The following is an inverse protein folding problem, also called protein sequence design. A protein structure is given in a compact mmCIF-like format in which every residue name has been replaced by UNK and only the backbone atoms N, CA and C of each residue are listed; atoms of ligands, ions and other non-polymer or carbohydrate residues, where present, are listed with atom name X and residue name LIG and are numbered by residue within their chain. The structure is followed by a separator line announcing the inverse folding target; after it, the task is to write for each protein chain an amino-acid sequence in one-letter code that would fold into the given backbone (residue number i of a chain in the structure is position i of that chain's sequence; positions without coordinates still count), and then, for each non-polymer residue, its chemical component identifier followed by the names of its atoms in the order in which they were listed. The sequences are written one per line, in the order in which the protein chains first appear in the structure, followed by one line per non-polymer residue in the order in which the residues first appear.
data_IF_130981482979
#
_entry.id   IF_130981482979
#
_cell.length_a   1.000
_cell.length_b   1.000
_cell.length_c   1.000
_cell.angle_alpha   90.00
_cell.angle_beta   90.00
_cell.angle_gamma   90.00
#
_symmetry.space_group_name_H-M   'P 1'
#
loop_
_entity.id
_entity.type
_entity.pdbx_description
1 polymer ?
#
# COMPACT_ATOMS: atom_id res chain seq x y z
N UNK A 1 -3.09 -44.42 96.77
CA UNK A 1 -1.70 -45.43 96.19
C UNK A 1 -1.95 -45.00 94.77
N UNK A 2 -1.39 -44.17 94.41
CA UNK A 2 0.23 -44.37 93.69
C UNK A 2 0.44 -45.28 92.63
N UNK A 3 0.48 -45.05 91.03
CA UNK A 3 0.23 -45.96 90.10
C UNK A 3 1.68 -47.12 89.61
N UNK A 4 1.76 -47.45 89.09
CA UNK A 4 3.08 -47.87 88.08
C UNK A 4 2.62 -48.77 86.94
N UNK A 5 3.64 -48.00 85.87
CA UNK A 5 3.97 -49.07 84.41
C UNK A 5 5.26 -49.70 84.91
N UNK A 6 5.69 -51.14 84.54
CA UNK A 6 6.28 -50.85 83.53
C UNK A 6 6.06 -51.63 81.97
N UNK A 7 5.87 -50.94 81.12
CA UNK A 7 6.94 -51.11 79.86
C UNK A 7 7.61 -52.22 79.49
N UNK A 8 8.03 -52.63 77.66
CA UNK A 8 8.27 -53.54 77.17
C UNK A 8 9.98 -53.89 77.21
N UNK A 9 10.38 -54.55 76.80
CA UNK A 9 11.32 -55.04 76.23
C UNK A 9 12.46 -54.84 74.93
N UNK A 10 12.98 -53.72 74.47
CA UNK A 10 14.03 -53.35 72.88
C UNK A 10 15.04 -54.31 73.05
N UNK A 11 15.78 -54.42 72.12
CA UNK A 11 16.87 -53.39 71.11
C UNK A 11 17.09 -53.55 69.28
N UNK A 12 17.74 -53.35 68.43
CA UNK A 12 18.58 -52.23 68.71
C UNK A 12 19.25 -51.71 67.56
N UNK A 13 19.15 -50.24 67.83
CA UNK A 13 19.34 -48.84 66.72
C UNK A 13 20.31 -49.56 65.87
N UNK A 14 20.55 -48.82 64.94
CA UNK A 14 21.85 -47.45 64.21
C UNK A 14 20.63 -46.23 63.61
N UNK A 15 20.54 -44.95 63.39
CA UNK A 15 21.20 -43.97 63.76
C UNK A 15 21.70 -43.31 62.18
N UNK A 16 21.11 -41.89 62.30
CA UNK A 16 21.37 -40.24 63.41
C UNK A 16 20.37 -39.02 62.22
N UNK A 17 19.84 -38.49 63.09
CA UNK A 17 19.49 -37.49 62.48
C UNK A 17 20.82 -36.03 62.50
N UNK A 18 20.05 -35.24 61.89
CA UNK A 18 18.90 -33.83 62.12
C UNK A 18 18.29 -33.59 61.09
N UNK A 19 16.81 -32.83 60.98
CA UNK A 19 17.27 -31.79 61.73
C UNK A 19 17.26 -30.48 61.34
N UNK A 20 16.09 -29.53 60.68
CA UNK A 20 14.83 -28.70 61.50
C UNK A 20 14.37 -27.93 60.60
N UNK A 21 13.55 -27.37 60.44
CA UNK A 21 12.78 -25.86 59.65
C UNK A 21 11.93 -26.36 58.85
N UNK A 22 10.76 -26.36 58.68
CA UNK A 22 9.95 -25.43 57.66
C UNK A 22 10.42 -24.64 56.74
N UNK A 23 9.99 -24.81 55.35
CA UNK A 23 10.11 -23.92 54.71
C UNK A 23 8.78 -24.32 53.98
N UNK A 24 8.04 -22.50 53.67
CA UNK A 24 6.89 -22.24 53.03
C UNK A 24 6.66 -22.21 51.90
N UNK A 25 5.86 -23.23 51.07
CA UNK A 25 6.27 -23.25 49.65
C UNK A 25 6.44 -21.65 49.03
N UNK A 26 7.74 -22.03 47.77
CA UNK A 26 8.27 -20.69 47.54
C UNK A 26 7.61 -20.52 46.54
N UNK A 27 6.61 -19.22 46.40
CA UNK A 27 5.70 -18.52 45.15
C UNK A 27 6.73 -17.63 44.86
N UNK A 28 7.16 -18.41 43.56
CA UNK A 28 8.11 -17.82 42.27
C UNK A 28 7.48 -16.27 42.65
N UNK A 29 7.69 -15.04 42.87
CA UNK A 29 7.28 -13.98 42.87
C UNK A 29 8.02 -13.59 41.21
N UNK A 30 7.21 -14.06 40.08
CA UNK A 30 7.70 -13.85 38.63
C UNK A 30 7.63 -12.16 38.79
N UNK A 31 9.04 -11.55 38.54
CA UNK A 31 8.82 -9.92 38.87
C UNK A 31 7.62 -9.76 37.54
N UNK A 32 7.30 -8.51 37.84
CA UNK A 32 6.89 -7.53 36.91
C UNK A 32 7.88 -7.30 36.77
N UNK A 33 8.53 -7.97 35.56
CA UNK A 33 9.54 -7.24 34.88
C UNK A 33 8.66 -6.02 33.78
N UNK A 34 8.56 -5.09 34.13
CA UNK A 34 8.20 -3.96 33.42
C UNK A 34 8.57 -4.14 32.02
N UNK A 35 7.49 -4.67 31.45
CA UNK A 35 8.10 -4.93 29.53
C UNK A 35 8.46 -3.63 29.05
N UNK A 36 9.14 -3.13 29.25
CA UNK A 36 9.55 -1.67 28.05
C UNK A 36 9.22 -2.30 26.81
N UNK A 37 8.12 -1.46 26.27
CA UNK A 37 7.62 -2.00 25.33
C UNK A 37 8.43 -1.56 24.57
N UNK A 38 9.80 -1.78 23.88
CA UNK A 38 11.06 -0.89 23.03
C UNK A 38 9.83 -1.34 21.26
N UNK A 39 9.83 -0.16 20.73
CA UNK A 39 9.30 -0.43 18.97
C UNK A 39 10.78 -1.26 18.63
N UNK A 40 10.13 -2.81 18.09
CA UNK A 40 10.54 -3.73 16.90
C UNK A 40 11.25 -3.45 15.95
N UNK A 41 10.90 -2.32 15.33
CA UNK A 41 12.18 -1.90 14.10
C UNK A 41 12.02 -0.37 13.88
N UNK A 42 12.69 0.30 13.41
CA UNK A 42 12.58 1.85 13.26
C UNK A 42 11.31 2.18 12.22
N UNK A 43 10.47 1.94 11.55
CA UNK A 43 9.27 2.50 11.18
C UNK A 43 8.62 2.51 12.70
N UNK A 44 8.07 1.28 13.52
CA UNK A 44 7.40 1.48 14.39
C UNK A 44 7.50 2.16 15.45
N UNK A 45 8.73 2.68 16.08
CA UNK A 45 9.66 3.66 16.49
C UNK A 45 8.76 5.37 15.89
N UNK A 46 9.16 5.42 14.52
CA UNK A 46 8.70 6.79 14.02
C UNK A 46 7.26 6.66 14.35
N UNK A 47 6.70 5.78 14.22
CA UNK A 47 5.16 5.69 14.44
C UNK A 47 4.57 6.02 15.70
N UNK A 48 5.36 5.69 17.04
CA UNK A 48 5.25 5.50 18.42
C UNK A 48 4.07 6.37 19.06
N UNK A 49 4.65 7.65 18.60
CA UNK A 49 3.43 8.17 19.27
C UNK A 49 1.84 8.32 18.73
N UNK A 50 1.70 7.67 17.48
CA UNK A 50 0.49 7.63 17.40
C UNK A 50 -0.34 6.25 17.79
N UNK A 51 0.44 5.08 18.54
CA UNK A 51 0.13 4.28 19.25
C UNK A 51 -1.28 3.86 20.39
N UNK A 52 -0.97 5.87 21.05
CA UNK A 52 -1.84 6.14 22.02
C UNK A 52 -3.27 6.82 21.29
N UNK A 53 -3.25 6.79 20.03
CA UNK A 53 -4.27 7.21 19.40
C UNK A 53 -5.50 6.14 19.63
N UNK A 54 -6.75 6.49 20.44
CA UNK A 54 -8.03 5.85 20.60
C UNK A 54 -8.50 5.49 19.51
N UNK A 55 -8.21 5.92 18.55
CA UNK A 55 -9.42 5.95 17.56
C UNK A 55 -8.63 5.67 15.76
N UNK A 56 -8.96 4.71 15.04
CA UNK A 56 -8.41 4.46 13.73
C UNK A 56 -9.02 5.63 13.06
N UNK A 57 -10.39 6.52 13.49
CA UNK A 57 -10.50 7.90 12.22
C UNK A 57 -9.78 8.70 12.66
N UNK A 58 -9.17 8.67 13.71
CA UNK A 58 -7.52 10.06 13.71
C UNK A 58 -6.12 9.39 13.11
N UNK A 59 -6.08 8.32 13.39
CA UNK A 59 -5.14 7.76 12.46
C UNK A 59 -5.14 7.57 11.42
N UNK A 60 -5.87 7.19 10.19
CA UNK A 60 -6.04 7.27 9.03
C UNK A 60 -6.16 8.56 8.17
N UNK A 61 -6.90 9.22 8.50
CA UNK A 61 -6.62 10.47 7.91
C UNK A 61 -5.13 11.36 8.16
N UNK A 62 -4.53 10.96 9.50
CA UNK A 62 -3.35 11.73 9.56
C UNK A 62 -2.17 11.24 8.61
N UNK A 63 -2.19 9.60 8.19
CA UNK A 63 -1.64 8.87 7.86
C UNK A 63 -1.88 9.63 6.12
N UNK A 64 -2.71 9.59 5.34
CA UNK A 64 -3.27 9.71 4.15
C UNK A 64 -2.80 11.78 4.19
N UNK A 65 -2.79 12.07 5.08
CA UNK A 65 -2.12 13.54 4.72
C UNK A 65 -0.47 13.81 5.33
N UNK A 66 0.24 13.06 5.71
CA UNK A 66 1.48 12.77 5.57
C UNK A 66 2.11 11.89 4.45
N UNK A 67 1.62 10.65 4.20
CA UNK A 67 1.85 10.23 2.75
C UNK A 67 1.52 11.49 1.63
N UNK A 68 0.16 11.63 1.68
CA UNK A 68 0.26 12.98 0.68
C UNK A 68 1.02 14.32 0.94
N UNK A 69 1.23 14.80 1.61
CA UNK A 69 3.03 15.82 1.73
C UNK A 69 3.95 15.31 1.17
N UNK A 70 4.33 13.97 1.59
CA UNK A 70 5.56 13.33 1.00
C UNK A 70 5.66 13.21 -0.62
N UNK A 71 4.70 13.02 -1.11
CA UNK A 71 3.71 13.26 -2.53
C UNK A 71 4.24 14.29 -3.31
N UNK A 72 3.60 15.57 -2.56
CA UNK A 72 3.41 16.69 -3.14
C UNK A 72 4.55 17.46 -2.82
N UNK A 73 5.88 17.29 -1.72
CA UNK A 73 6.78 17.65 -1.57
C UNK A 73 7.90 16.97 -2.68
N UNK A 74 7.88 15.59 -3.15
CA UNK A 74 8.47 14.94 -4.26
C UNK A 74 8.30 16.10 -5.61
N UNK A 75 7.03 15.70 -5.70
CA UNK A 75 6.55 16.60 -7.36
C UNK A 75 6.96 18.02 -6.96
N UNK A 76 7.52 18.52 -6.52
CA UNK A 76 8.28 19.68 -6.71
C UNK A 76 9.65 19.75 -7.12
N UNK A 77 10.34 18.53 -7.52
CA UNK A 77 11.56 18.42 -8.48
C UNK A 77 10.70 18.55 -9.98
N UNK A 78 12.25 18.12 -10.35
CA UNK A 78 11.77 18.08 -11.79
C UNK A 78 11.14 16.79 -12.55
N UNK A 79 10.60 16.49 -13.99
CA UNK A 79 10.70 15.29 -14.13
C UNK A 79 10.94 15.00 -15.27
N UNK A 80 10.67 13.26 -15.68
CA UNK A 80 11.44 12.88 -16.37
C UNK A 80 10.97 13.62 -17.84
N UNK A 81 12.36 14.42 -18.47
CA UNK A 81 12.76 14.63 -19.79
C UNK A 81 12.27 16.53 -19.45
N UNK A 82 12.63 17.19 -18.14
CA UNK A 82 12.59 18.28 -17.96
C UNK A 82 14.02 18.99 -18.67
N UNK A 83 13.48 19.99 -19.32
CA UNK A 83 14.64 20.86 -19.89
C UNK A 83 15.21 20.30 -21.23
N UNK A 84 14.61 18.95 -21.78
CA UNK A 84 15.58 18.23 -23.05
C UNK A 84 14.85 18.35 -23.89
N UNK A 85 14.84 18.97 -25.24
CA UNK A 85 14.56 18.86 -26.45
C UNK A 85 15.26 18.03 -27.02
N UNK A 86 14.96 17.37 -27.97
CA UNK A 86 14.18 17.52 -28.93
C UNK A 86 12.60 16.66 -28.64
N UNK A 87 12.85 15.85 -28.22
CA UNK A 87 12.03 14.85 -27.75
C UNK A 87 11.32 14.87 -25.92
N UNK A 88 12.27 15.31 -25.39
CA UNK A 88 11.41 15.10 -23.53
C UNK A 88 11.74 14.16 -23.00
N UNK A 89 10.46 13.30 -22.72
CA UNK A 89 10.03 12.21 -21.64
C UNK A 89 9.53 11.88 -21.32
N UNK A 90 8.66 11.06 -20.48
CA UNK A 90 7.17 10.31 -20.31
C UNK A 90 6.55 11.36 -19.58
N UNK A 91 6.77 12.55 -19.27
CA UNK A 91 6.36 13.99 -18.72
C UNK A 91 5.28 14.37 -20.18
N UNK A 92 6.00 14.40 -21.50
CA UNK A 92 5.65 15.05 -22.59
C UNK A 92 5.04 13.94 -22.99
N UNK A 93 5.17 12.24 -23.21
CA UNK A 93 4.34 11.42 -23.83
C UNK A 93 2.73 11.61 -22.73
N UNK A 94 3.12 11.45 -21.84
CA UNK A 94 1.62 11.43 -21.24
C UNK A 94 0.95 12.79 -21.41
N UNK A 95 1.58 14.04 -21.22
CA UNK A 95 0.67 15.30 -21.68
C UNK A 95 0.44 15.35 -23.86
N UNK A 96 1.58 14.41 -24.71
CA UNK A 96 0.67 14.24 -25.68
C UNK A 96 -0.09 12.93 -25.60
N UNK A 97 -0.33 12.14 -25.03
CA UNK A 97 -1.88 11.47 -24.92
C UNK A 97 -2.88 12.47 -24.48
N UNK A 98 -3.11 13.03 -23.73
CA UNK A 98 -3.82 13.99 -23.29
C UNK A 98 -4.58 15.11 -24.43
N UNK A 99 -3.51 15.67 -25.34
CA UNK A 99 -3.38 16.21 -26.58
C UNK A 99 -4.30 15.46 -27.35
N UNK A 100 -3.76 14.27 -28.11
CA UNK A 100 -3.94 13.62 -29.17
C UNK A 100 -5.90 12.68 -28.95
N UNK A 101 -6.02 12.41 -27.66
CA UNK A 101 -7.51 11.97 -27.26
C UNK A 101 -8.12 12.57 -27.03
N UNK A 102 -7.98 14.04 -27.08
CA UNK A 102 -9.14 14.98 -26.71
C UNK A 102 -9.12 15.73 -28.21
N UNK A 103 -8.40 15.24 -28.89
CA UNK A 103 -8.91 16.33 -30.45
C UNK A 103 -8.74 15.22 -31.39
N UNK A 104 -8.23 13.89 -31.42
CA UNK A 104 -8.52 13.22 -32.63
C UNK A 104 -9.55 12.24 -32.28
N UNK A 105 -10.41 11.54 -33.89
CA UNK A 105 -11.40 10.47 -33.14
C UNK A 105 -10.54 9.19 -32.96
N UNK A 106 -11.37 8.64 -32.13
CA UNK A 106 -10.79 7.02 -31.27
C UNK A 106 -9.98 6.04 -32.52
N UNK A 107 -10.67 5.95 -33.08
CA UNK A 107 -9.96 5.48 -34.56
C UNK A 107 -8.12 5.56 -34.84
N UNK A 108 -7.92 6.72 -34.71
CA UNK A 108 -6.48 7.05 -34.97
C UNK A 108 -5.92 7.46 -33.67
N UNK A 109 -6.44 7.30 -32.48
CA UNK A 109 -5.80 7.26 -30.91
C UNK A 109 -4.09 6.46 -31.10
N UNK A 110 -4.03 5.27 -31.68
CA UNK A 110 -3.02 4.46 -31.69
C UNK A 110 -2.55 4.37 -33.30
N UNK A 111 -2.27 5.12 -33.98
CA UNK A 111 -1.97 5.50 -35.86
C UNK A 111 -1.59 6.67 -35.79
N UNK A 112 -2.16 7.73 -35.08
CA UNK A 112 -1.27 9.13 -35.51
C UNK A 112 0.27 9.26 -34.84
N UNK A 113 0.89 9.77 -35.91
CA UNK A 113 2.34 10.43 -35.16
C UNK A 113 3.22 9.59 -34.30
N UNK A 114 3.30 8.17 -35.08
CA UNK A 114 3.97 7.25 -34.13
C UNK A 114 5.02 7.88 -33.55
N UNK A 115 6.08 8.24 -34.40
CA UNK A 115 7.22 9.24 -34.08
C UNK A 115 7.20 9.94 -33.05
N UNK A 116 6.34 10.55 -32.71
CA UNK A 116 5.91 11.47 -31.85
C UNK A 116 5.29 10.80 -29.98
N UNK A 117 5.67 10.38 -29.32
CA UNK A 117 5.21 9.60 -28.43
C UNK A 117 3.50 8.56 -28.21
N UNK A 118 4.10 8.26 -29.72
CA UNK A 118 2.75 7.46 -30.27
C UNK A 118 1.71 6.50 -28.81
N UNK A 119 0.57 6.11 -28.63
CA UNK A 119 -0.36 5.55 -27.49
C UNK A 119 0.54 4.13 -27.57
N UNK A 120 0.97 3.86 -27.00
CA UNK A 120 1.88 2.44 -26.53
C UNK A 120 0.71 1.44 -25.61
N UNK A 121 0.06 2.09 -24.49
CA UNK A 121 -1.08 1.39 -23.63
C UNK A 121 -2.24 1.67 -23.91
N UNK A 122 -2.89 0.27 -23.04
CA UNK A 122 -4.32 -0.03 -23.80
C UNK A 122 -5.09 0.92 -23.59
N UNK A 123 -6.10 0.63 -23.57
CA UNK A 123 -7.54 1.89 -23.87
C UNK A 123 -8.04 2.27 -22.63
N UNK A 124 -7.33 1.74 -21.44
CA UNK A 124 -8.43 2.12 -20.29
C UNK A 124 -7.04 3.56 -19.87
N UNK A 125 -5.75 3.44 -20.35
CA UNK A 125 -5.22 4.58 -20.17
C UNK A 125 -5.84 5.83 -21.47
N UNK A 126 -5.74 5.16 -22.42
CA UNK A 126 -6.86 6.20 -23.72
C UNK A 126 -7.81 7.04 -23.14
N UNK A 127 -8.46 6.43 -22.87
CA UNK A 127 -9.96 7.29 -21.73
C UNK A 127 -9.46 7.80 -20.48
N UNK A 128 -8.13 7.56 -20.24
CA UNK A 128 -7.56 8.23 -18.93
C UNK A 128 -6.89 9.04 -18.97
N UNK A 129 -6.39 9.78 -20.03
CA UNK A 129 -5.73 10.67 -20.78
C UNK A 129 -7.01 11.61 -21.48
N UNK A 130 -7.87 11.12 -22.18
CA UNK A 130 -9.05 12.04 -22.84
C UNK A 130 -9.59 12.23 -21.39
N UNK A 131 -10.18 11.64 -20.58
CA UNK A 131 -10.59 12.24 -18.93
C UNK A 131 -9.93 13.20 -18.76
N UNK A 132 -8.33 13.21 -18.89
CA UNK A 132 -7.60 14.24 -17.77
C UNK A 132 -7.24 15.29 -18.31
N UNK A 133 -6.90 15.21 -20.11
CA UNK A 133 -7.07 16.29 -21.16
C UNK A 133 -8.49 17.22 -20.79
N UNK A 134 -9.58 16.45 -21.01
CA UNK A 134 -11.09 17.46 -21.07
C UNK A 134 -10.87 18.07 -19.88
N UNK A 135 -10.41 17.67 -18.41
CA UNK A 135 -10.54 18.55 -17.60
C UNK A 135 -9.50 19.29 -17.60
N UNK A 136 -8.42 19.71 -17.92
CA UNK A 136 -6.89 20.08 -17.57
C UNK A 136 -7.68 21.33 -18.90
N UNK A 137 -8.26 20.84 -20.18
CA UNK A 137 -8.60 22.19 -21.46
C UNK A 137 -9.88 22.75 -20.98
N UNK A 138 -10.27 22.70 -19.71
CA UNK A 138 -11.10 23.61 -18.55
C UNK A 138 -10.75 24.78 -18.00
N UNK A 139 -9.50 24.31 -17.80
CA UNK A 139 -8.46 25.09 -17.11
C UNK A 139 -7.91 26.18 -18.09
N UNK A 140 -6.86 25.55 -18.85
CA UNK A 140 -6.16 26.41 -20.19
C UNK A 140 -6.27 25.06 -21.09
N UNK A 141 -7.11 25.14 -22.57
CA UNK A 141 -6.70 24.65 -23.04
C UNK A 141 -5.44 24.77 -24.55
N UNK A 142 -4.94 25.89 -24.36
CA UNK A 142 -3.30 25.57 -24.79
C UNK A 142 -2.02 24.57 -24.40
N UNK A 143 -2.37 23.75 -23.30
CA UNK A 143 -1.95 22.97 -22.52
C UNK A 143 -1.51 21.25 -23.85
N UNK A 144 -2.99 21.32 -24.54
CA UNK A 144 -3.54 20.34 -25.04
C UNK A 144 -3.78 20.35 -26.67
N UNK A 145 -3.74 21.69 -27.05
CA UNK A 145 -3.28 22.61 -28.73
C UNK A 145 -2.79 21.56 -29.14
N UNK A 146 -3.58 21.20 -30.56
CA UNK A 146 -2.92 19.79 -30.76
C UNK A 146 -1.82 20.54 -31.77
N UNK A 147 -0.53 19.57 -32.07
CA UNK A 147 0.77 20.17 -32.72
C UNK A 147 1.40 21.42 -31.94
N UNK A 148 0.74 22.51 -31.53
CA UNK A 148 1.48 23.61 -31.29
C UNK A 148 1.98 23.89 -29.95
N UNK A 149 0.98 22.38 -28.83
CA UNK A 149 1.39 21.99 -27.54
C UNK A 149 2.59 21.04 -27.69
N UNK A 150 3.25 21.19 -28.26
CA UNK A 150 4.33 20.08 -28.26
C UNK A 150 5.91 20.69 -27.47
N UNK A 151 5.42 20.02 -26.70
CA UNK A 151 7.10 20.54 -24.95
C UNK A 151 6.72 21.40 -24.46
N UNK A 152 5.67 21.72 -24.41
CA UNK A 152 5.26 22.83 -23.71
C UNK A 152 5.86 22.57 -22.25
N UNK A 153 6.44 24.19 -21.80
CA UNK A 153 7.33 23.54 -20.08
C UNK A 153 6.20 24.37 -19.15
N UNK A 154 4.70 25.04 -19.18
CA UNK A 154 3.86 26.24 -18.84
C UNK A 154 4.26 25.01 -16.87
N UNK A 155 4.66 26.27 -16.17
CA UNK A 155 4.19 25.89 -14.76
C UNK A 155 3.44 25.10 -14.16
N UNK A 156 1.98 26.01 -14.66
CA UNK A 156 0.93 25.39 -13.56
C UNK A 156 0.42 24.57 -14.33
N UNK A 157 0.53 23.86 -15.79
CA UNK A 157 0.77 23.33 -16.46
C UNK A 157 1.58 21.80 -15.70
N UNK A 158 2.55 22.15 -15.38
CA UNK A 158 3.30 21.27 -14.00
C UNK A 158 2.67 20.77 -12.79
N UNK A 159 2.00 22.00 -11.69
CA UNK A 159 1.16 21.61 -11.32
C UNK A 159 -0.10 20.74 -11.41
N UNK A 160 -0.77 21.01 -12.86
CA UNK A 160 -1.48 20.58 -12.49
C UNK A 160 -1.69 18.95 -13.04
N UNK A 161 -0.24 18.29 -13.72
CA UNK A 161 0.16 17.13 -13.82
C UNK A 161 0.50 16.34 -12.70
N UNK A 162 0.31 16.90 -11.83
CA UNK A 162 1.10 16.11 -10.77
C UNK A 162 0.16 15.89 -9.96
N UNK A 163 -0.67 16.96 -10.04
CA UNK A 163 -2.19 16.74 -9.09
C UNK A 163 -2.89 15.73 -9.78
N UNK A 164 -3.00 15.38 -11.00
CA UNK A 164 -3.99 14.41 -11.67
C UNK A 164 -3.22 12.82 -11.59
N UNK A 165 -1.70 12.70 -11.47
CA UNK A 165 -1.26 11.62 -10.66
C UNK A 165 -1.55 11.43 -9.20
N UNK A 166 -1.53 12.16 -8.38
CA UNK A 166 -2.18 12.29 -6.96
C UNK A 166 -3.58 11.84 -6.53
N UNK A 167 -4.19 12.40 -7.51
CA UNK A 167 -5.72 12.25 -7.36
C UNK A 167 -6.08 10.82 -8.21
N UNK A 168 -5.16 10.22 -9.02
CA UNK A 168 -5.50 8.82 -9.73
C UNK A 168 -5.28 8.04 -8.83
N UNK A 169 -3.38 8.25 -7.81
CA UNK A 169 -3.46 6.95 -6.78
C UNK A 169 -4.61 7.03 -5.95
N UNK A 170 -5.02 8.65 -5.25
CA UNK A 170 -6.04 8.58 -4.18
C UNK A 170 -7.51 7.68 -4.36
N UNK A 171 -7.76 7.57 -5.83
CA UNK A 171 -8.97 7.13 -6.14
C UNK A 171 -8.55 5.75 -6.64
N UNK A 172 -7.47 5.45 -6.85
CA UNK A 172 -7.13 3.65 -6.78
C UNK A 172 -6.00 3.02 -5.72
N UNK A 173 -5.05 3.18 -5.74
CA UNK A 173 -4.17 2.09 -4.67
C UNK A 173 -4.41 2.85 -3.34
N UNK A 174 -4.47 3.80 -2.64
CA UNK A 174 -4.82 4.30 -1.88
C UNK A 174 -5.94 3.67 -0.77
N UNK A 175 -6.99 3.82 -1.49
CA UNK A 175 -8.09 3.21 -1.11
C UNK A 175 -8.09 1.73 -1.25
N UNK A 176 -7.52 0.49 -2.19
CA UNK A 176 -7.17 -0.93 -2.08
C UNK A 176 -5.90 -1.10 -1.45
N UNK A 177 -5.56 -0.40 -1.11
CA UNK A 177 -4.09 -0.61 0.08
C UNK A 177 -5.29 -0.76 0.77
N UNK A 178 -5.61 0.33 1.87
CA UNK A 178 -6.67 0.49 2.80
C UNK A 178 -7.47 -0.46 3.42
N UNK A 179 -8.07 -1.10 2.17
CA UNK A 179 -9.06 -2.24 2.60
C UNK A 179 -8.61 -3.64 2.17
N UNK A 180 -7.14 -4.03 1.46
CA UNK A 180 -6.80 -4.81 1.55
C UNK A 180 -5.64 -4.73 3.41
N UNK A 181 -5.65 -4.21 3.73
CA UNK A 181 -4.74 -4.22 4.87
C UNK A 181 -5.57 -4.70 5.56
N UNK A 182 -6.25 -3.79 5.95
CA UNK A 182 -7.83 -4.43 6.93
C UNK A 182 -8.35 -5.90 6.78
N UNK A 183 -8.64 -5.65 6.01
CA UNK A 183 -9.24 -7.42 5.49
C UNK A 183 -8.39 -8.24 5.68
N UNK A 184 -6.60 -8.41 5.64
CA UNK A 184 -5.67 -9.09 5.42
C UNK A 184 -5.23 -9.35 6.95
N UNK A 185 -5.35 -8.08 7.92
CA UNK A 185 -5.21 -8.19 8.96
C UNK A 185 -6.02 -8.97 9.73
N UNK A 186 -7.28 -9.05 9.66
CA UNK A 186 -8.71 -9.46 10.09
C UNK A 186 -8.35 -11.11 9.97
N UNK A 187 -8.21 -12.09 8.94
CA UNK A 187 -7.67 -13.16 8.27
C UNK A 187 -7.06 -13.89 9.28
N UNK A 188 -5.36 -12.57 9.30
CA UNK A 188 -4.14 -13.05 9.85
C UNK A 188 -3.81 -13.07 11.05
N UNK A 189 -5.60 -12.77 12.11
CA UNK A 189 -5.38 -12.06 13.83
C UNK A 189 -4.59 -11.22 13.61
N UNK A 190 -4.19 -10.55 12.84
CA UNK A 190 -2.69 -9.54 13.37
C UNK A 190 -3.67 -8.16 14.11
N UNK A 191 -3.10 -7.63 14.71
CA UNK A 191 -2.84 -6.53 15.99
C UNK A 191 -3.59 -4.87 15.20
N UNK A 192 -4.67 -4.11 15.15
CA UNK A 192 -4.78 -2.79 14.40
C UNK A 192 -3.49 -1.73 14.37
N UNK A 193 -2.73 -2.20 15.31
CA UNK A 193 -1.51 -1.07 15.42
C UNK A 193 -0.17 -2.03 13.85
N UNK A 194 -0.17 -3.00 14.29
CA UNK A 194 0.53 -3.48 13.51
C UNK A 194 -0.22 -3.25 11.74
N UNK A 195 -1.31 -3.44 11.93
CA UNK A 195 -1.95 -3.57 10.66
C UNK A 195 -1.78 -1.75 9.61
N UNK A 196 -1.55 -0.95 10.94
CA UNK A 196 -1.86 0.32 10.74
C UNK A 196 -0.16 1.04 9.96
N UNK A 197 0.99 0.07 11.20
CA UNK A 197 2.42 0.06 10.82
C UNK A 197 2.55 -0.62 9.23
N UNK A 198 2.10 -1.29 9.10
CA UNK A 198 2.34 -2.00 7.64
C UNK A 198 1.81 -1.37 6.39
N UNK A 199 0.31 -0.76 6.43
CA UNK A 199 -0.14 0.06 5.94
C UNK A 199 0.81 1.64 5.79
N UNK A 200 1.30 1.95 6.27
CA UNK A 200 1.95 3.33 6.17
C UNK A 200 3.46 2.58 5.45
N UNK A 201 3.59 1.43 5.55
CA UNK A 201 5.03 1.06 4.73
C UNK A 201 5.21 0.93 3.15
N UNK A 202 3.35 0.63 3.27
CA UNK A 202 2.95 0.08 1.90
C UNK A 202 2.86 1.57 0.98
N UNK A 203 1.91 2.45 1.71
CA UNK A 203 1.95 4.07 1.37
C UNK A 203 2.93 4.89 1.35
N UNK A 204 4.34 4.37 1.97
CA UNK A 204 5.85 5.09 2.34
C UNK A 204 6.48 4.61 1.06
N UNK A 205 6.30 3.31 0.37
CA UNK A 205 6.80 2.92 -0.47
C UNK A 205 7.95 3.67 -1.62
N UNK A 206 9.45 3.96 -1.63
CA UNK A 206 10.23 4.96 -2.46
C UNK A 206 10.12 5.14 -3.47
N UNK A 207 10.14 3.85 -3.76
CA UNK A 207 10.34 3.19 -5.44
C UNK A 207 8.68 4.11 -6.14
N UNK A 208 7.57 3.80 -5.10
CA UNK A 208 6.33 4.57 -5.94
C UNK A 208 6.26 5.94 -6.03
N UNK A 209 7.19 6.66 -5.18
CA UNK A 209 6.57 8.11 -5.10
C UNK A 209 7.79 8.51 -5.71
N UNK A 210 8.89 7.72 -6.07
CA UNK A 210 9.91 7.98 -7.22
C UNK A 210 9.38 8.18 -8.43
N UNK A 211 8.93 7.16 -8.84
CA UNK A 211 8.63 6.69 -10.24
C UNK A 211 7.18 7.15 -10.78
N UNK A 212 6.27 7.48 -9.56
CA UNK A 212 4.89 8.27 -10.48
C UNK A 212 4.85 9.55 -10.23
N UNK A 213 5.29 9.96 -8.57
CA UNK A 213 5.33 11.38 -8.54
C UNK A 213 6.44 12.63 -8.92
N UNK A 214 8.01 11.64 -8.79
CA UNK A 214 9.20 12.78 -9.56
C UNK A 214 9.53 12.38 -11.18
N UNK A 215 9.72 11.30 -11.49
CA UNK A 215 9.93 11.01 -13.24
C UNK A 215 8.59 11.12 -13.58
N UNK A 216 7.41 10.92 -13.55
CA UNK A 216 6.04 11.35 -13.88
C UNK A 216 5.27 9.93 -14.23
N UNK A 217 4.72 9.29 -14.02
CA UNK A 217 4.26 7.76 -14.30
C UNK A 217 2.47 7.85 -13.44
N UNK A 218 1.80 6.64 -13.88
CA UNK A 218 0.64 6.28 -13.79
C UNK A 218 0.42 4.64 -13.32
N UNK A 219 1.72 4.41 -12.52
CA UNK A 219 2.18 3.38 -12.31
C UNK A 219 0.97 2.28 -11.15
N UNK A 220 0.62 3.46 -10.04
CA UNK A 220 -0.26 2.87 -9.11
C UNK A 220 -1.26 2.90 -9.45
N UNK A 221 -1.96 3.53 -10.74
CA UNK A 221 -3.53 3.23 -10.92
C UNK A 221 -3.71 1.70 -11.65
N UNK A 222 -2.82 0.82 -12.31
CA UNK A 222 -2.68 -0.48 -12.25
C UNK A 222 -2.37 -1.20 -11.40
N UNK A 223 -1.26 -0.61 -10.36
CA UNK A 223 -1.30 -1.60 -9.39
C UNK A 223 -2.20 -1.53 -8.24
N UNK A 224 -3.17 -0.21 -8.03
CA UNK A 224 -4.53 -0.54 -6.82
C UNK A 224 -5.45 -1.36 -7.81
N UNK A 225 -5.43 -1.08 -8.70
CA UNK A 225 -6.61 -2.32 -9.42
C UNK A 225 -5.76 -3.70 -9.29
N UNK A 226 -4.63 -4.11 -9.18
CA UNK A 226 -4.37 -5.52 -9.31
C UNK A 226 -4.37 -5.57 -7.53
N UNK A 227 -4.17 -4.71 -7.20
CA UNK A 227 -4.22 -5.01 -5.36
C UNK A 227 -6.00 -4.69 -5.14
N UNK A 228 -6.88 -4.32 -5.57
CA UNK A 228 -8.21 -4.11 -5.48
C UNK A 228 -8.89 -5.71 -5.90
N UNK A 229 -8.25 -6.62 -7.38
CA UNK A 229 -8.65 -7.40 -7.72
C UNK A 229 -8.08 -8.68 -6.43
N UNK A 230 -6.95 -8.35 -6.11
CA UNK A 230 -6.65 -9.48 -4.88
C UNK A 230 -7.06 -9.21 -3.44
N UNK A 231 -7.41 -8.16 -2.92
CA UNK A 231 -8.47 -8.06 -1.78
C UNK A 231 -10.14 -8.55 -1.99
N UNK A 232 -10.49 -8.62 -3.58
CA UNK A 232 -11.66 -9.34 -4.08
C UNK A 232 -11.67 -10.77 -3.73
N UNK A 233 -10.47 -11.08 -4.33
CA UNK A 233 -10.46 -12.81 -3.93
C UNK A 233 -10.32 -13.29 -2.64
N UNK A 234 -9.46 -11.94 -2.02
CA UNK A 234 -9.66 -12.84 -0.19
C UNK A 234 -10.99 -12.54 0.10
N UNK A 235 -11.77 -11.87 -0.43
CA UNK A 235 -13.42 -11.34 -0.37
C UNK A 235 -14.60 -12.53 -0.77
N UNK A 236 -13.16 -13.24 -1.64
CA UNK A 236 -14.50 -14.41 -2.29
C UNK A 236 -15.18 -13.94 -3.35
N UNK A 237 -15.06 -12.67 -3.73
CA UNK A 237 -15.72 -11.89 -4.48
C UNK A 237 -15.40 -12.18 -6.20
N UNK A 238 -15.48 -13.23 -6.38
CA UNK A 238 -14.65 -13.47 -8.22
C UNK A 238 -14.89 -12.33 -8.97
N UNK A 239 -16.46 -12.32 -9.58
CA UNK A 239 -16.44 -11.42 -10.61
C UNK A 239 -16.13 -10.10 -10.22
N UNK A 240 -15.65 -9.37 -9.26
CA UNK A 240 -14.82 -7.86 -8.80
C UNK A 240 -13.21 -8.33 -9.16
N UNK A 241 -13.18 -9.40 -8.48
CA UNK A 241 -11.79 -9.64 -9.03
C UNK A 241 -11.51 -9.67 -10.62
N UNK A 242 -12.17 -10.49 -11.41
CA UNK A 242 -11.91 -10.23 -12.74
C UNK A 242 -12.21 -9.19 -13.15
N UNK A 243 -13.16 -8.05 -12.94
CA UNK A 243 -13.22 -7.23 -13.21
C UNK A 243 -12.09 -6.28 -12.97
N UNK A 244 -11.59 -5.89 -11.52
CA UNK A 244 -10.76 -5.20 -11.50
C UNK A 244 -9.45 -5.65 -12.16
N UNK A 245 -9.02 -6.81 -12.37
CA UNK A 245 -7.78 -7.59 -13.10
C UNK A 245 -7.67 -7.14 -14.57
N UNK A 246 -8.84 -7.28 -15.43
CA UNK A 246 -9.00 -6.81 -16.37
C UNK A 246 -9.00 -5.79 -17.00
N UNK A 247 -9.29 -4.49 -15.29
CA UNK A 247 -9.26 -3.21 -15.71
C UNK A 247 -7.70 -3.00 -15.30
N UNK A 248 -6.78 -3.19 -14.80
CA UNK A 248 -5.49 -3.43 -14.35
C UNK A 248 -5.07 -3.60 -15.98
N UNK A 249 -5.41 -4.79 -16.86
CA UNK A 249 -4.71 -4.92 -18.00
C UNK A 249 -5.12 -4.03 -18.95
N UNK A 250 -6.05 -3.70 -19.14
CA UNK A 250 -6.58 -2.21 -19.45
C UNK A 250 -6.09 -1.17 -19.69
N UNK A 251 -5.00 -0.93 -18.68
CA UNK A 251 -4.53 0.17 -18.25
C UNK A 251 -3.03 0.03 -18.72
N UNK A 252 -2.09 -0.69 -18.10
CA UNK A 252 -0.84 -1.06 -18.89
C UNK A 252 -1.11 -2.69 -18.42
N UNK A 253 -0.38 -2.92 -20.01
CA UNK A 253 -0.52 -4.54 -20.03
C UNK A 253 0.65 -5.12 -19.36
N UNK A 254 1.88 -4.68 -18.09
CA UNK A 254 2.60 -5.14 -18.04
C UNK A 254 2.17 -5.80 -16.69
N UNK A 255 0.67 -5.39 -16.62
CA UNK A 255 -0.16 -6.26 -15.32
C UNK A 255 -0.09 -8.03 -15.37
N UNK A 256 -0.12 -8.76 -16.89
CA UNK A 256 0.44 -9.41 -17.34
C UNK A 256 1.34 -10.74 -16.70
N UNK A 257 2.21 -10.01 -15.81
CA UNK A 257 3.09 -10.44 -14.98
C UNK A 257 2.12 -11.33 -13.64
N UNK A 258 1.21 -10.70 -13.54
CA UNK A 258 0.31 -11.62 -12.61
C UNK A 258 -0.84 -12.34 -12.91
N UNK A 259 -1.35 -12.48 -14.23
CA UNK A 259 -2.08 -13.19 -15.01
C UNK A 259 -2.29 -14.41 -14.43
N UNK A 260 -0.89 -15.60 -14.79
CA UNK A 260 -0.91 -16.75 -14.11
C UNK A 260 -1.27 -17.16 -13.03
N UNK A 261 -0.86 -16.25 -11.85
CA UNK A 261 -1.45 -17.25 -10.47
C UNK A 261 -2.87 -16.13 -10.02
N UNK A 262 -3.48 -15.08 -10.86
CA UNK A 262 -4.71 -14.67 -11.07
C UNK A 262 -6.02 -15.69 -11.03
N UNK A 263 -4.81 -15.86 -12.47
CA UNK A 263 -6.31 -17.07 -13.43
C UNK A 263 -6.08 -18.13 -12.25
N UNK A 264 -5.00 -18.89 -12.02
CA UNK A 264 -4.99 -20.70 -11.40
C UNK A 264 -5.83 -20.46 -10.08
N UNK A 265 -5.84 -19.44 -9.24
CA UNK A 265 -6.56 -18.87 -8.27
C UNK A 265 -8.04 -19.25 -8.55
N UNK A 266 -8.63 -18.18 -9.64
CA UNK A 266 -9.93 -18.00 -10.05
C UNK A 266 -10.72 -19.13 -10.71
N UNK A 267 -9.59 -19.88 -11.50
CA UNK A 267 -9.82 -21.34 -11.95
C UNK A 267 -10.31 -22.37 -10.92
N UNK A 268 -9.08 -22.60 -9.55
CA UNK A 268 -9.40 -23.54 -8.37
C UNK A 268 -10.52 -23.30 -7.76
N UNK A 269 -10.71 -21.94 -7.49
CA UNK A 269 -12.12 -21.05 -6.55
C UNK A 269 -13.33 -21.49 -7.27
N UNK A 270 -13.34 -21.99 -9.08
CA UNK A 270 -14.27 -22.37 -9.65
C UNK A 270 -14.87 -23.59 -9.70
N UNK A 271 -13.75 -24.16 -9.97
CA UNK A 271 -13.94 -26.02 -9.30
C UNK A 271 -14.15 -26.35 -8.00
N UNK A 272 -13.85 -25.56 -6.86
CA UNK A 272 -13.89 -25.79 -5.47
C UNK A 272 -14.98 -26.03 -5.01
N UNK A 273 -15.97 -25.35 -5.75
CA UNK A 273 -17.73 -24.80 -5.30
C UNK A 273 -18.66 -25.61 -6.00
#
# INVERSE_FOLDING_TARGET
MAGSSPLPHKPRRKGKKPGSATEKPLRTRVANATLVRAPSFPLAAFLWPARRSSSQWEVLPLVLMVVGLFRWAAGLWGYSGFQRPPMFGDYEAQRHWMEITTHLPVSQWYFHDLQWWGLDYPPLTAYHSWLLGKVGALINPDWFALYTSRGIEDPNLKVFMRATVFISEYLTYAPAAIVFVRRYSRLSSVSQWTASVALVAILMQPSTILIDHVHFQYNTVMLGLVLASMSSMLAERYKWAAVFFVGALGFKQMALYYAFPVFAYLLGGAFSR
#
